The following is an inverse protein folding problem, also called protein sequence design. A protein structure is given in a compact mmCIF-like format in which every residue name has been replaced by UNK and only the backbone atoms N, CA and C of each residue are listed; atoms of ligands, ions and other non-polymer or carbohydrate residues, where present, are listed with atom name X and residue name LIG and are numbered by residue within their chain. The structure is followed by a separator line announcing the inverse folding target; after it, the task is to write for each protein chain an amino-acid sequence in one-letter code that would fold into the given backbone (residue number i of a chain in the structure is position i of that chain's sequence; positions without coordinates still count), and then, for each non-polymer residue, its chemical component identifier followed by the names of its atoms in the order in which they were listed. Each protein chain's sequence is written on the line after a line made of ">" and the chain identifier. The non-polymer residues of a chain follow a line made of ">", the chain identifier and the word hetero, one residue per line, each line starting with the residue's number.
data_IF_304445533595
#
_entry.id   IF_304445533595
#
_cell.length_a   1.000
_cell.length_b   1.000
_cell.length_c   1.000
_cell.angle_alpha   90.00
_cell.angle_beta   90.00
_cell.angle_gamma   90.00
#
_symmetry.space_group_name_H-M   'P 1'
#
loop_
_entity.id
_entity.type
_entity.pdbx_description
1 polymer ?
#
# COMPACT_ATOMS: atom_id res chain seq x y z
N UNK A 1 31.37 8.46 -2.01
CA UNK A 1 29.65 9.08 -2.25
C UNK A 1 29.02 8.56 -0.92
N UNK A 2 28.23 9.07 -0.25
CA UNK A 2 27.34 8.42 0.47
C UNK A 2 25.74 8.03 -0.46
N UNK A 3 25.26 6.98 -0.24
CA UNK A 3 24.04 6.42 -0.80
C UNK A 3 23.15 7.67 -0.59
N UNK A 4 22.95 8.72 -0.15
CA UNK A 4 22.10 9.45 0.07
C UNK A 4 22.35 10.99 -1.59
N UNK A 5 24.37 10.95 -1.35
CA UNK A 5 24.26 11.81 -2.41
C UNK A 5 24.16 11.19 -3.74
N UNK A 6 24.49 10.05 -3.97
CA UNK A 6 23.85 9.08 -5.16
C UNK A 6 22.71 9.49 -5.84
N UNK A 7 21.40 9.15 -5.09
CA UNK A 7 19.84 9.57 -4.46
C UNK A 7 19.99 11.16 -5.03
N UNK A 8 20.50 11.51 -4.12
CA UNK A 8 20.53 13.59 -4.50
C UNK A 8 20.98 13.95 -6.12
N UNK A 9 21.65 13.06 -6.71
CA UNK A 9 22.05 13.39 -7.59
C UNK A 9 21.11 13.04 -9.06
N UNK A 10 20.74 11.92 -9.10
CA UNK A 10 19.68 11.09 -9.82
C UNK A 10 18.45 12.02 -9.66
N UNK A 11 17.54 12.22 -8.37
CA UNK A 11 16.70 13.21 -8.36
C UNK A 11 17.61 14.71 -8.92
N UNK A 12 18.42 15.32 -8.53
CA UNK A 12 18.78 16.21 -9.60
C UNK A 12 18.70 16.37 -11.34
N UNK A 13 19.63 15.21 -11.87
CA UNK A 13 19.15 15.76 -12.93
C UNK A 13 17.83 14.97 -13.31
N UNK A 14 16.68 14.22 -12.88
CA UNK A 14 15.62 14.19 -12.82
C UNK A 14 14.79 15.51 -13.26
N UNK A 15 14.80 16.41 -11.90
CA UNK A 15 14.70 17.67 -11.67
C UNK A 15 14.99 18.71 -13.07
N UNK A 16 16.20 18.56 -13.28
CA UNK A 16 16.97 19.47 -14.78
C UNK A 16 16.44 18.54 -16.00
N UNK A 17 15.98 17.49 -16.03
CA UNK A 17 15.52 16.73 -17.59
C UNK A 17 13.61 17.40 -17.17
N UNK A 18 12.82 17.38 -16.17
CA UNK A 18 11.63 17.62 -16.43
C UNK A 18 11.63 19.16 -17.09
N UNK A 19 12.60 20.05 -16.66
CA UNK A 19 12.74 21.66 -16.49
C UNK A 19 12.64 21.65 -18.30
N UNK A 20 13.47 21.02 -18.86
CA UNK A 20 14.24 21.50 -20.55
C UNK A 20 12.57 20.57 -21.41
N UNK A 21 11.56 20.96 -21.71
CA UNK A 21 10.60 20.84 -22.34
C UNK A 21 11.03 19.81 -23.49
N UNK A 22 11.30 18.50 -23.53
CA UNK A 22 11.79 18.05 -24.75
C UNK A 22 10.71 18.22 -25.83
N UNK A 23 11.44 18.01 -26.79
CA UNK A 23 10.51 17.50 -28.23
C UNK A 23 10.60 16.15 -28.47
N UNK A 24 11.27 15.13 -27.44
CA UNK A 24 11.11 13.64 -27.67
C UNK A 24 10.64 12.92 -26.45
N UNK A 25 9.08 13.55 -25.98
CA UNK A 25 8.32 12.66 -24.93
C UNK A 25 8.65 10.99 -24.66
N UNK A 26 9.09 10.88 -25.65
CA UNK A 26 9.39 9.09 -25.61
C UNK A 26 10.76 8.57 -25.21
N UNK A 27 12.01 9.55 -25.33
CA UNK A 27 12.71 9.16 -24.80
C UNK A 27 12.98 9.48 -23.38
N UNK A 28 12.46 10.73 -22.88
CA UNK A 28 12.53 11.14 -21.78
C UNK A 28 11.60 9.92 -20.77
N UNK A 29 10.49 9.64 -21.13
CA UNK A 29 9.88 8.43 -20.74
C UNK A 29 10.84 7.11 -20.23
N UNK A 30 11.37 7.07 -21.16
CA UNK A 30 12.71 5.69 -20.86
C UNK A 30 13.69 6.32 -20.10
N UNK A 31 14.12 7.20 -20.56
CA UNK A 31 15.24 7.78 -18.99
C UNK A 31 14.07 7.46 -17.92
N UNK A 32 13.07 8.45 -17.91
CA UNK A 32 12.73 8.08 -16.19
C UNK A 32 12.45 7.12 -15.74
N UNK A 33 11.59 5.89 -16.03
CA UNK A 33 11.40 4.70 -16.45
C UNK A 33 12.73 3.87 -15.66
N UNK A 34 13.78 4.04 -16.71
CA UNK A 34 15.27 3.38 -16.46
C UNK A 34 15.42 3.68 -14.90
N UNK A 35 15.65 5.57 -14.67
CA UNK A 35 15.93 5.53 -13.62
C UNK A 35 15.46 5.00 -12.03
N UNK A 36 13.50 5.05 -12.24
CA UNK A 36 13.00 4.21 -11.12
C UNK A 36 13.36 2.59 -11.09
N UNK A 37 13.64 2.47 -12.01
CA UNK A 37 14.38 1.01 -11.92
C UNK A 37 15.29 0.84 -11.23
N UNK A 38 16.59 1.71 -11.90
CA UNK A 38 17.66 1.26 -11.05
C UNK A 38 17.92 2.13 -9.94
N UNK A 39 16.69 2.61 -9.18
CA UNK A 39 16.86 3.59 -8.14
C UNK A 39 15.82 2.11 -7.08
N UNK A 40 14.99 1.58 -7.64
CA UNK A 40 14.26 0.34 -6.98
C UNK A 40 15.62 -1.00 -6.94
N UNK A 41 16.11 -1.36 -7.64
CA UNK A 41 17.49 -2.39 -7.93
C UNK A 41 18.28 -2.08 -6.93
N UNK A 42 18.79 -0.78 -6.79
CA UNK A 42 20.10 -0.20 -5.73
C UNK A 42 19.05 0.19 -4.54
N UNK A 43 17.86 0.11 -4.50
CA UNK A 43 17.63 -0.51 -2.58
C UNK A 43 17.37 -1.69 -2.11
N UNK A 44 16.80 -2.46 -3.46
CA UNK A 44 16.63 -3.88 -3.06
C UNK A 44 18.24 -4.80 -2.18
N UNK A 45 19.43 -4.24 -2.93
CA UNK A 45 20.52 -4.29 -2.28
C UNK A 45 20.74 -3.72 -0.88
N UNK A 46 20.03 -2.85 -0.26
CA UNK A 46 20.27 -2.02 1.14
C UNK A 46 19.50 -3.12 2.05
N UNK A 47 20.31 -2.99 3.18
CA UNK A 47 19.11 -3.31 4.61
C UNK A 47 18.32 -2.62 4.72
N UNK A 48 17.11 -2.51 5.20
CA UNK A 48 15.72 -2.47 5.19
C UNK A 48 15.49 -0.98 6.25
N UNK A 49 16.73 -0.91 6.95
CA UNK A 49 16.95 0.74 7.88
C UNK A 49 17.64 1.96 6.63
N UNK A 50 18.14 1.06 5.98
CA UNK A 50 18.59 2.02 5.02
C UNK A 50 17.54 2.57 3.68
N UNK A 51 16.84 1.71 3.46
CA UNK A 51 15.85 2.04 2.43
C UNK A 51 14.63 2.80 3.42
N UNK A 52 14.46 2.72 4.68
CA UNK A 52 13.52 3.60 5.20
C UNK A 52 13.77 5.24 4.98
N UNK A 53 15.22 5.35 5.41
CA UNK A 53 15.79 6.79 5.15
C UNK A 53 15.59 6.95 3.74
N UNK A 54 16.20 6.05 2.75
CA UNK A 54 16.28 6.77 1.27
C UNK A 54 14.07 6.76 1.32
N UNK A 55 13.19 6.25 1.37
CA UNK A 55 11.80 6.63 1.18
C UNK A 55 11.51 8.03 1.79
N UNK A 56 12.25 8.43 3.35
CA UNK A 56 11.88 9.63 4.14
C UNK A 56 12.79 10.68 2.77
N UNK A 57 13.79 10.15 2.59
CA UNK A 57 14.77 11.19 2.11
C UNK A 57 14.01 11.67 0.12
N UNK A 58 13.20 10.50 -0.27
CA UNK A 58 12.21 10.78 -1.52
C UNK A 58 11.17 11.58 -0.81
N UNK A 59 10.40 11.32 -0.18
CA UNK A 59 8.90 12.00 0.04
C UNK A 59 9.32 13.33 0.61
N UNK A 60 10.59 13.78 1.37
CA UNK A 60 10.19 15.16 1.56
C UNK A 60 11.00 15.87 0.30
N UNK A 61 11.22 15.26 -0.41
CA UNK A 61 11.64 15.88 -2.01
C UNK A 61 10.60 16.27 -3.09
N UNK A 62 9.22 15.86 -2.67
CA UNK A 62 7.97 16.23 -3.33
C UNK A 62 7.77 16.70 -3.22
N UNK A 63 7.02 18.02 -4.33
CA UNK A 63 6.35 18.74 -4.58
C UNK A 63 5.27 18.86 -4.06
N UNK A 64 4.95 19.54 -2.56
CA UNK A 64 3.48 19.89 -2.38
C UNK A 64 2.83 20.52 -3.15
N UNK A 65 1.28 20.18 -2.97
CA UNK A 65 0.27 21.44 -4.29
C UNK A 65 -0.70 22.46 -3.16
N UNK A 66 0.19 22.67 -1.62
CA UNK A 66 -0.28 22.99 -0.99
C UNK A 66 -0.19 24.54 -0.70
N UNK A 67 1.11 24.86 -2.01
CA UNK A 67 1.33 26.19 -2.24
C UNK A 67 0.57 26.57 -2.86
N UNK A 68 0.05 27.88 -2.86
CA UNK A 68 -1.64 28.73 -3.32
C UNK A 68 -0.94 28.95 -5.09
N UNK A 69 0.37 28.69 -5.31
CA UNK A 69 0.34 28.73 -6.97
C UNK A 69 -0.33 27.12 -7.53
N UNK A 70 -0.99 27.31 -8.55
CA UNK A 70 -1.72 26.24 -9.62
C UNK A 70 0.09 25.64 -9.94
N UNK A 71 0.24 24.21 -9.63
CA UNK A 71 1.77 23.66 -9.39
C UNK A 71 1.70 23.68 -11.46
N UNK A 72 2.93 23.96 -11.63
CA UNK A 72 3.50 23.77 -13.26
C UNK A 72 3.14 22.26 -13.23
N UNK A 73 3.01 22.47 -14.83
CA UNK A 73 3.43 20.97 -15.37
C UNK A 73 4.40 19.97 -14.69
N UNK A 74 5.89 20.72 -14.75
CA UNK A 74 6.91 20.33 -14.20
C UNK A 74 6.48 19.71 -12.72
N UNK A 75 5.74 20.81 -12.12
CA UNK A 75 5.76 20.13 -10.80
C UNK A 75 4.79 18.61 -10.84
N UNK A 76 3.71 18.87 -11.35
CA UNK A 76 2.95 17.82 -11.17
C UNK A 76 3.76 16.54 -11.75
N UNK A 77 4.60 16.55 -13.07
CA UNK A 77 5.05 15.41 -13.67
C UNK A 77 6.98 15.37 -12.47
N UNK A 78 7.04 16.17 -11.66
CA UNK A 78 7.84 15.85 -10.69
C UNK A 78 7.51 14.68 -9.66
N UNK A 79 6.29 15.47 -9.37
CA UNK A 79 5.59 14.41 -8.20
C UNK A 79 5.34 13.30 -8.46
N UNK A 80 4.73 13.19 -9.64
CA UNK A 80 4.44 11.48 -9.97
C UNK A 80 5.71 10.46 -10.18
N UNK A 81 7.07 11.38 -10.80
CA UNK A 81 7.79 10.30 -10.44
C UNK A 81 8.46 10.25 -9.12
N UNK A 82 8.69 11.22 -8.52
CA UNK A 82 9.10 10.65 -6.96
C UNK A 82 8.15 9.91 -6.58
N UNK A 83 6.79 9.67 -6.49
CA UNK A 83 5.79 9.18 -5.85
C UNK A 83 6.20 7.25 -6.55
N UNK A 84 6.43 7.75 -7.50
CA UNK A 84 7.00 6.16 -8.65
C UNK A 84 8.27 5.86 -8.06
N UNK A 85 9.12 6.59 -7.27
CA UNK A 85 10.72 6.27 -7.14
C UNK A 85 10.10 5.48 -5.68
N UNK A 86 9.30 6.32 -4.76
CA UNK A 86 8.86 6.27 -3.43
C UNK A 86 8.08 4.33 -3.51
N UNK A 87 7.50 4.31 -4.90
CA UNK A 87 6.49 3.09 -4.37
C UNK A 87 7.52 2.33 -4.92
N UNK A 88 8.88 2.17 -5.74
CA UNK A 88 9.77 1.01 -6.22
C UNK A 88 10.28 0.99 -4.97
N UNK A 89 10.61 1.92 -4.19
CA UNK A 89 11.73 1.46 -3.19
C UNK A 89 10.87 0.76 -2.07
N UNK A 90 9.35 0.85 -1.96
CA UNK A 90 8.61 0.45 -1.02
C UNK A 90 8.22 -1.12 -1.70
N UNK A 91 8.51 -1.42 -2.33
CA UNK A 91 8.38 -3.19 -2.98
C UNK A 91 9.34 -3.57 -2.51
N UNK A 92 10.76 -3.08 -2.20
CA UNK A 92 11.64 -4.17 -1.51
C UNK A 92 11.80 -3.62 -0.49
N UNK A 93 10.89 -2.82 0.55
CA UNK A 93 11.36 -2.87 2.12
C UNK A 93 10.29 -4.09 2.50
N UNK A 94 11.10 -4.83 3.54
CA UNK A 94 10.79 -5.97 4.30
C UNK A 94 10.98 -5.67 5.82
N UNK A 95 9.82 -5.34 6.17
CA UNK A 95 9.97 -5.78 7.70
C UNK A 95 8.90 -6.65 8.58
N UNK A 96 9.82 -7.03 9.34
CA UNK A 96 8.93 -7.98 10.62
C UNK A 96 8.26 -7.69 11.26
N UNK A 97 8.38 -6.49 11.76
CA UNK A 97 7.24 -5.59 12.88
C UNK A 97 6.83 -4.57 12.03
N UNK A 98 5.21 -5.01 12.62
CA UNK A 98 4.38 -3.46 12.09
C UNK A 98 4.62 -2.39 12.74
N UNK A 99 4.85 -2.22 13.61
CA UNK A 99 5.62 -0.53 14.43
C UNK A 99 6.84 -0.31 13.68
N UNK A 100 7.54 -0.74 13.09
CA UNK A 100 8.94 -0.78 12.73
C UNK A 100 8.43 -0.77 10.87
N UNK A 101 7.41 -0.86 10.63
CA UNK A 101 6.64 -0.32 8.91
C UNK A 101 6.64 0.88 8.74
N UNK A 102 6.13 1.70 9.81
CA UNK A 102 5.96 2.93 9.83
C UNK A 102 6.27 3.68 11.00
N UNK A 103 7.61 4.94 10.23
CA UNK A 103 8.18 5.99 11.37
C UNK A 103 6.87 6.56 10.97
N UNK A 104 6.38 6.96 12.65
CA UNK A 104 5.45 8.41 12.63
C UNK A 104 5.53 9.47 11.37
N UNK A 105 6.53 9.84 11.77
CA UNK A 105 7.00 11.20 10.76
C UNK A 105 7.21 10.89 9.16
N UNK A 106 6.95 9.05 8.85
CA UNK A 106 7.00 9.07 7.11
C UNK A 106 5.50 8.72 6.97
N UNK A 107 4.60 8.38 7.72
CA UNK A 107 3.01 8.25 7.63
C UNK A 107 2.59 9.88 7.57
N UNK A 108 2.91 10.49 8.44
CA UNK A 108 2.72 11.97 8.82
C UNK A 108 2.81 12.54 7.43
N UNK A 109 3.94 12.31 7.23
CA UNK A 109 4.03 12.76 5.26
C UNK A 109 3.61 12.64 4.36
N UNK A 110 3.25 11.04 4.38
CA UNK A 110 2.14 10.85 3.24
C UNK A 110 0.78 11.13 3.96
N UNK A 111 0.50 11.51 4.49
CA UNK A 111 -0.86 11.84 4.66
C UNK A 111 -0.99 13.37 4.31
N UNK A 112 -0.36 14.28 4.76
CA UNK A 112 -0.08 15.64 4.53
C UNK A 112 0.20 15.81 2.97
N UNK A 113 0.71 15.15 2.10
CA UNK A 113 0.87 15.18 0.73
C UNK A 113 -0.30 14.56 -0.02
N UNK A 114 -1.09 13.22 0.85
CA UNK A 114 -2.40 12.94 0.13
C UNK A 114 -3.74 13.89 0.21
N UNK A 115 -3.47 15.04 1.59
CA UNK A 115 -4.59 16.16 1.54
C UNK A 115 -4.69 17.45 0.87
N UNK A 116 -3.50 17.31 -0.27
CA UNK A 116 -3.36 18.23 -1.33
C UNK A 116 -3.34 17.63 -2.53
N UNK A 117 -2.88 16.21 -2.61
CA UNK A 117 -2.76 15.89 -4.50
C UNK A 117 -3.80 16.07 -5.14
N UNK A 118 -3.58 15.76 -6.17
CA UNK A 118 -4.55 15.49 -7.41
C UNK A 118 -4.61 13.90 -7.22
N UNK A 119 -5.87 13.49 -7.99
CA UNK A 119 -6.61 12.15 -7.52
C UNK A 119 -5.44 11.01 -8.23
N UNK A 120 -4.67 10.93 -9.25
CA UNK A 120 -3.50 10.01 -9.69
C UNK A 120 -2.32 9.83 -8.40
N UNK A 121 -1.82 11.16 -8.24
CA UNK A 121 -1.46 10.92 -6.81
C UNK A 121 -1.91 10.48 -5.58
N UNK A 122 -2.73 10.91 -5.36
CA UNK A 122 -3.95 10.23 -4.35
C UNK A 122 -3.72 8.39 -4.47
N UNK A 123 -3.88 8.17 -5.75
CA UNK A 123 -4.00 6.34 -5.87
C UNK A 123 -2.90 6.08 -6.09
N UNK A 124 -1.37 6.89 -6.43
CA UNK A 124 -0.43 6.61 -6.31
C UNK A 124 0.06 5.96 -4.15
N UNK A 125 0.07 7.32 -3.72
CA UNK A 125 -0.02 7.47 -2.32
C UNK A 125 -0.38 6.46 -1.69
N UNK A 126 -1.92 5.62 -1.79
CA UNK A 126 -2.76 4.59 -1.38
C UNK A 126 -2.29 3.58 -1.66
N UNK A 127 -1.63 3.30 -3.10
CA UNK A 127 -0.87 2.11 -3.31
C UNK A 127 0.61 2.00 -2.99
N UNK A 128 1.63 3.07 -2.40
CA UNK A 128 2.29 2.89 -1.15
C UNK A 128 1.87 2.56 -0.30
N UNK A 129 0.99 2.67 1.05
CA UNK A 129 0.47 2.48 2.32
C UNK A 129 0.15 1.26 1.61
N UNK A 130 -0.50 0.41 0.70
CA UNK A 130 -1.00 -0.95 0.52
C UNK A 130 0.47 -1.62 0.35
N UNK A 131 1.46 -0.93 -0.62
CA UNK A 131 2.50 -1.85 -0.81
C UNK A 131 3.12 -2.30 0.79
N UNK A 132 3.20 -1.24 1.62
CA UNK A 132 4.32 -1.19 3.03
C UNK A 132 3.47 -1.86 4.04
N UNK A 133 1.76 -1.67 3.78
CA UNK A 133 1.03 -2.87 4.90
C UNK A 133 1.04 -3.96 4.72
N UNK A 134 1.36 -4.12 3.13
CA UNK A 134 0.88 -5.96 2.64
C UNK A 134 2.44 -6.67 2.33
N UNK A 135 2.50 -6.72 3.89
CA UNK A 135 4.43 -7.17 4.26
C UNK A 135 4.20 -9.03 3.50
N UNK A 136 3.31 -9.35 3.34
CA UNK A 136 3.15 -10.91 2.27
C UNK A 136 2.99 -11.23 1.24
N UNK A 137 2.80 -9.89 -0.28
CA UNK A 137 1.82 -10.21 -1.08
C UNK A 137 0.93 -11.03 -1.06
N UNK A 138 -0.19 -10.40 -0.19
CA UNK A 138 -1.86 -10.80 -0.47
C UNK A 138 -2.65 -10.04 -1.25
N UNK A 139 -2.30 -8.71 -1.71
CA UNK A 139 -3.14 -8.43 -2.74
C UNK A 139 -3.27 -8.67 -3.78
N UNK A 140 -1.95 -10.24 -4.78
CA UNK A 140 -3.20 -10.88 -5.72
C UNK A 140 -3.70 -11.67 -5.41
N UNK A 141 -4.00 -11.80 -3.86
CA UNK A 141 -4.98 -13.23 -3.48
C UNK A 141 -6.15 -12.70 -2.78
N UNK A 142 -6.43 -11.67 -2.87
CA UNK A 142 -7.10 -10.47 -2.16
C UNK A 142 -7.81 -9.59 -3.63
N UNK A 143 -7.68 -10.15 -4.75
CA UNK A 143 -7.76 -9.17 -6.14
C UNK A 143 -8.87 -10.12 -6.87
N UNK A 144 -9.04 -11.41 -6.37
CA UNK A 144 -10.02 -12.59 -6.43
C UNK A 144 -10.16 -13.03 -5.28
N UNK A 145 -11.10 -12.59 -4.03
CA UNK A 145 -11.64 -13.24 -3.11
C UNK A 145 -12.36 -14.31 -3.32
N UNK A 146 -11.51 -15.87 -4.08
CA UNK A 146 -12.15 -16.89 -4.40
C UNK A 146 -12.39 -17.43 -2.71
N UNK A 147 -13.41 -17.44 -2.34
CA UNK A 147 -14.36 -18.09 -1.36
C UNK A 147 -14.31 -19.73 -2.29
N UNK A 148 -13.43 -19.72 -2.71
CA UNK A 148 -13.14 -21.82 -3.39
C UNK A 148 -13.59 -22.37 -1.88
N UNK A 149 -14.55 -22.49 -1.30
CA UNK A 149 -15.09 -23.35 -0.36
C UNK A 149 -15.34 -24.80 -0.42
N UNK A 150 -14.48 -25.62 -1.24
CA UNK A 150 -14.53 -27.06 -1.81
C UNK A 150 -13.16 -27.34 -1.20
N UNK A 151 -12.10 -26.42 -1.14
CA UNK A 151 -10.50 -26.76 -0.94
C UNK A 151 -10.40 -26.40 0.50
N UNK A 152 -10.88 -25.42 1.11
CA UNK A 152 -11.09 -25.07 2.19
C UNK A 152 -10.83 -26.12 4.19
N UNK A 153 -9.40 -26.36 4.23
CA UNK A 153 -9.12 -27.04 5.34
C UNK A 153 -9.17 -26.08 6.59
N UNK A 154 -9.21 -26.99 7.67
CA UNK A 154 -9.24 -26.31 9.14
C UNK A 154 -8.22 -25.18 9.38
N UNK A 155 -7.53 -25.31 9.00
CA UNK A 155 -5.82 -24.08 8.68
C UNK A 155 -6.43 -22.50 8.26
N UNK A 156 -7.51 -23.03 6.63
CA UNK A 156 -7.74 -21.93 6.36
C UNK A 156 -8.45 -20.76 7.00
N UNK A 157 -9.86 -21.98 7.15
CA UNK A 157 -10.84 -21.33 8.56
C UNK A 157 -10.42 -20.78 9.57
N UNK A 158 -9.10 -20.90 10.08
CA UNK A 158 -8.55 -20.68 11.35
C UNK A 158 -7.95 -19.45 10.92
N UNK A 159 -7.10 -18.99 9.73
CA UNK A 159 -6.46 -18.26 8.88
C UNK A 159 -7.18 -17.08 9.06
N UNK A 160 -8.64 -17.11 8.46
CA UNK A 160 -10.07 -15.95 7.94
C UNK A 160 -9.92 -15.75 9.22
N UNK A 161 -10.22 -16.54 10.27
CA UNK A 161 -10.86 -16.40 11.54
C UNK A 161 -9.62 -15.23 12.26
N UNK A 162 -8.67 -15.68 12.50
CA UNK A 162 -7.91 -14.62 12.77
C UNK A 162 -7.13 -12.88 12.34
N UNK A 163 -7.38 -13.12 10.76
CA UNK A 163 -7.04 -11.92 10.31
C UNK A 163 -8.49 -10.99 11.05
N UNK A 164 -9.72 -12.04 10.56
CA UNK A 164 -10.67 -11.08 10.65
C UNK A 164 -10.81 -10.66 11.94
N UNK A 165 -10.89 -11.47 12.89
CA UNK A 165 -10.32 -11.04 14.35
C UNK A 165 -9.52 -9.69 14.25
N UNK A 166 -8.21 -9.99 14.06
CA UNK A 166 -7.25 -8.67 14.15
C UNK A 166 -7.92 -7.19 13.73
N UNK A 167 -8.55 -7.46 12.39
CA UNK A 167 -9.75 -6.19 11.84
C UNK A 167 -10.46 -5.74 13.14
N UNK A 168 -11.28 -6.65 13.20
CA UNK A 168 -12.34 -6.18 14.09
C UNK A 168 -11.86 -5.62 15.04
N UNK A 169 -10.74 -6.10 16.45
CA UNK A 169 -10.44 -5.54 17.54
C UNK A 169 -9.75 -3.86 17.10
N UNK A 170 -8.87 -3.93 15.96
CA UNK A 170 -8.37 -2.85 16.07
C UNK A 170 -8.68 -1.98 15.55
N UNK A 171 -10.02 -2.20 14.27
CA UNK A 171 -10.18 -1.27 13.51
C UNK A 171 -12.08 -0.90 14.05
N UNK A 172 -12.56 -1.45 15.00
CA UNK A 172 -13.85 -1.47 15.19
C UNK A 172 -14.00 -0.01 15.90
N UNK A 173 -15.01 1.18 15.25
CA UNK A 173 -15.21 1.88 15.74
C UNK A 173 -16.62 2.23 15.28
N UNK A 174 -17.17 3.23 16.19
CA UNK A 174 -19.01 3.97 15.76
C UNK A 174 -19.09 3.69 14.26
N UNK A 175 -17.70 4.26 13.53
CA UNK A 175 -18.12 4.63 12.02
C UNK A 175 -18.30 2.92 11.40
N UNK A 176 -16.84 2.13 11.65
CA UNK A 176 -16.83 1.02 11.00
C UNK A 176 -17.59 -0.35 11.47
N UNK A 177 -18.29 -0.34 12.60
CA UNK A 177 -19.14 -1.53 13.12
C UNK A 177 -20.07 -1.71 12.25
N UNK A 178 -20.89 -1.04 11.27
CA UNK A 178 -21.85 -1.61 10.54
C UNK A 178 -21.26 -2.46 9.46
N UNK A 179 -20.09 -1.35 8.93
CA UNK A 179 -19.30 -2.37 7.65
C UNK A 179 -18.86 -3.67 8.00
N UNK A 180 -18.63 -3.61 9.33
CA UNK A 180 -17.37 -5.46 10.00
C UNK A 180 -19.21 -6.15 10.21
N UNK A 181 -20.09 -5.62 10.44
CA UNK A 181 -21.22 -6.69 10.60
C UNK A 181 -21.71 -6.84 9.25
N UNK A 182 -21.86 -5.84 8.51
CA UNK A 182 -22.00 -6.70 7.16
C UNK A 182 -21.26 -7.63 6.73
N UNK A 183 -20.29 -7.68 7.11
CA UNK A 183 -19.28 -8.72 6.09
C UNK A 183 -19.49 -9.70 7.17
N UNK A 184 -19.75 -9.98 8.09
CA UNK A 184 -20.22 -11.21 9.40
C UNK A 184 -21.24 -11.75 8.76
N UNK A 185 -22.34 -10.84 8.48
CA UNK A 185 -23.50 -11.32 8.01
C UNK A 185 -23.42 -11.61 6.22
N UNK A 186 -22.82 -11.52 5.90
CA UNK A 186 -22.37 -11.55 4.15
C UNK A 186 -21.74 -13.45 4.40
N UNK A 187 -20.79 -13.12 5.47
CA UNK A 187 -20.27 -14.86 5.87
C UNK A 187 -21.43 -15.54 5.89
N UNK A 188 -22.13 -15.27 7.10
CA UNK A 188 -23.00 -16.23 7.92
C UNK A 188 -24.44 -16.59 6.19
N UNK A 189 -24.41 -15.54 5.65
CA UNK A 189 -25.29 -15.90 4.60
C UNK A 189 -25.15 -16.90 3.27
N UNK A 190 -23.35 -16.34 3.46
CA UNK A 190 -22.60 -17.99 2.62
C UNK A 190 -22.61 -18.98 2.70
N UNK A 191 -22.71 -19.35 4.21
CA UNK A 191 -22.87 -20.75 4.61
C UNK A 191 -24.06 -21.21 4.63
N UNK A 192 -24.83 -20.22 4.55
CA UNK A 192 -26.55 -20.66 4.42
C UNK A 192 -27.34 -21.03 3.08
N UNK A 193 -26.73 -19.83 2.09
CA UNK A 193 -27.03 -20.34 1.02
C UNK A 193 -26.20 -21.19 -0.40
N UNK A 194 -25.21 -21.97 0.08
CA UNK A 194 -24.22 -21.97 -0.30
C UNK A 194 -24.36 -23.95 -0.74
N UNK A 195 -25.35 -24.26 -1.50
CA UNK A 195 -25.65 -25.56 -1.19
C UNK A 195 -24.54 -26.66 -1.82
N UNK A 196 -23.00 -26.12 -2.30
CA UNK A 196 -21.94 -27.28 -2.35
C UNK A 196 -21.48 -27.25 -1.11
N UNK A 197 -21.56 -26.52 -0.13
CA UNK A 197 -20.69 -26.84 1.14
C UNK A 197 -21.36 -28.07 1.91
N UNK A 198 -20.32 -28.46 2.13
CA UNK A 198 -20.79 -29.92 3.43
C UNK A 198 -20.94 -28.94 4.94
N UNK A 199 -22.01 -29.81 5.50
CA UNK A 199 -22.49 -29.60 6.53
C UNK A 199 -21.39 -29.06 8.02
N UNK A 200 -20.10 -30.06 7.64
CA UNK A 200 -18.95 -29.15 8.28
C UNK A 200 -18.46 -28.29 8.67
N UNK A 201 -18.49 -27.48 6.71
CA UNK A 201 -18.01 -26.26 6.57
C UNK A 201 -19.17 -25.20 6.64
N UNK A 202 -20.52 -25.67 6.55
CA UNK A 202 -20.98 -25.27 7.00
C UNK A 202 -21.12 -24.26 8.90
N UNK A 203 -21.02 -25.44 9.53
CA UNK A 203 -20.88 -25.58 11.25
C UNK A 203 -19.58 -24.39 11.64
N UNK A 204 -18.56 -25.08 10.35
CA UNK A 204 -17.21 -23.47 10.62
C UNK A 204 -17.54 -22.35 10.52
N UNK A 205 -18.05 -22.08 9.27
CA UNK A 205 -18.41 -20.70 8.63
C UNK A 205 -19.47 -19.60 9.97
N UNK A 206 -20.36 -21.12 10.40
CA UNK A 206 -21.45 -20.07 11.47
C UNK A 206 -20.63 -20.05 12.50
N UNK A 207 -19.69 -20.56 13.01
CA UNK A 207 -18.61 -20.92 14.33
C UNK A 207 -17.71 -18.96 14.09
N UNK A 208 -17.70 -19.08 12.84
CA UNK A 208 -16.26 -17.70 12.52
C UNK A 208 -17.62 -16.97 12.76
N UNK A 209 -18.72 -16.63 11.91
CA UNK A 209 -19.60 -15.85 12.25
C UNK A 209 -20.38 -15.02 13.36
N UNK A 210 -20.11 -16.30 14.30
CA UNK A 210 -20.42 -15.83 15.63
C UNK A 210 -19.31 -15.18 16.60
N UNK A 211 -18.61 -15.57 16.35
CA UNK A 211 -16.67 -15.68 17.01
C UNK A 211 -16.35 -14.31 16.76
N UNK A 212 -16.64 -13.78 15.40
CA UNK A 212 -16.39 -12.34 14.89
C UNK A 212 -17.36 -11.26 15.77
N UNK A 213 -18.69 -11.35 15.69
CA UNK A 213 -19.91 -10.72 15.96
C UNK A 213 -19.70 -10.65 17.65
N UNK A 214 -19.12 -11.74 18.28
CA UNK A 214 -18.78 -11.39 19.82
C UNK A 214 -17.27 -10.42 20.14
N UNK A 215 -16.51 -9.79 19.01
CA UNK A 215 -15.57 -9.39 18.81
C UNK A 215 -15.79 -7.80 19.00
N UNK A 216 -17.06 -7.43 18.27
CA UNK A 216 -17.67 -5.64 18.26
C UNK A 216 -18.10 -5.46 20.14
N UNK A 217 -17.75 -4.32 20.14
CA UNK A 217 -18.20 -3.29 20.97
C UNK A 217 -19.11 -3.13 21.13
#
# INVERSE_FOLDING_TARGET
>A
PSVLEIINNLLTNLRASVARDSEKETDEKLYQEALINALGEFADHLPDFQKIDIMMFIINKVPSSQRANKGTKADAMLQSILLKSLLKVGTTYRTVELSKAFPAAFLEALLRLGGGAGPRARTTLQRILHTLLDRRDNAPRLASPTVELESNTMENVEAIYTTLALICIELASEETVCDIMQLILAIQQSSLSNPVLSVAQQCQLQAISISLAALLP
#
